data_IF_653394735893
#
_entry.id   IF_653394735893
#
_cell.length_a   1.000
_cell.length_b   1.000
_cell.length_c   1.000
_cell.angle_alpha   90.00
_cell.angle_beta   90.00
_cell.angle_gamma   90.00
#
_symmetry.space_group_name_H-M   'P 1'
#
loop_
_entity.id
_entity.type
_entity.pdbx_description
1 polymer ?
#
# COMPACT_ATOMS: atom_id res chain seq x y z
N UNK A 1 13.32 40.34 -66.58
CA UNK A 1 14.46 40.41 -65.24
C UNK A 1 13.73 40.17 -64.13
N UNK A 2 12.38 40.18 -63.91
CA UNK A 2 11.92 39.49 -62.88
C UNK A 2 11.20 38.28 -62.36
N UNK A 3 10.86 37.77 -63.62
CA UNK A 3 10.28 36.09 -63.91
C UNK A 3 11.22 34.87 -64.15
N UNK A 4 12.52 35.11 -64.38
CA UNK A 4 13.81 34.36 -63.75
C UNK A 4 14.14 34.44 -62.90
N UNK A 5 14.06 35.54 -62.01
CA UNK A 5 14.72 35.39 -60.53
C UNK A 5 13.40 34.65 -59.61
N UNK A 6 11.83 34.64 -60.25
CA UNK A 6 11.00 34.33 -59.38
C UNK A 6 11.35 32.53 -59.73
N UNK A 7 11.36 32.43 -60.84
CA UNK A 7 11.51 30.69 -61.27
C UNK A 7 12.34 30.15 -60.71
N UNK A 8 14.03 30.66 -60.34
CA UNK A 8 14.80 30.20 -59.92
C UNK A 8 14.61 30.25 -58.27
N UNK A 9 14.12 31.20 -57.59
CA UNK A 9 13.39 30.86 -56.38
C UNK A 9 12.60 29.64 -55.74
N UNK A 10 11.86 29.36 -57.21
CA UNK A 10 10.65 28.33 -56.45
C UNK A 10 11.43 27.00 -56.75
N UNK A 11 12.69 26.74 -57.79
CA UNK A 11 13.33 25.78 -57.51
C UNK A 11 14.43 25.27 -56.90
N UNK A 12 14.56 26.77 -56.05
CA UNK A 12 15.76 26.36 -54.98
C UNK A 12 14.76 25.72 -53.88
N UNK A 13 13.33 26.46 -53.52
CA UNK A 13 12.56 25.81 -52.21
C UNK A 13 11.88 24.26 -52.71
N UNK A 14 11.75 23.93 -54.55
CA UNK A 14 11.26 22.50 -54.39
C UNK A 14 12.51 21.54 -54.25
N UNK A 15 13.55 21.80 -54.40
CA UNK A 15 14.87 21.20 -54.06
C UNK A 15 15.03 20.96 -52.38
N UNK A 16 14.57 22.27 -51.76
CA UNK A 16 15.18 22.28 -50.47
C UNK A 16 14.09 21.19 -49.88
N UNK A 17 12.91 21.21 -50.31
CA UNK A 17 11.51 20.32 -49.56
C UNK A 17 11.92 18.81 -50.36
N UNK A 18 12.35 18.21 -50.99
CA UNK A 18 13.07 17.33 -52.03
C UNK A 18 13.90 16.92 -50.77
N UNK A 19 14.93 17.74 -50.59
CA UNK A 19 16.06 17.08 -49.53
C UNK A 19 15.80 16.81 -48.17
N UNK A 20 14.52 17.14 -47.74
CA UNK A 20 14.24 16.82 -46.16
C UNK A 20 13.47 15.65 -46.52
N UNK A 21 13.06 14.92 -47.30
CA UNK A 21 12.79 13.49 -46.95
C UNK A 21 13.88 12.34 -46.12
N UNK A 22 14.47 12.94 -44.83
CA UNK A 22 15.23 12.33 -43.94
C UNK A 22 14.04 10.74 -43.80
N UNK A 23 14.52 9.66 -44.72
CA UNK A 23 13.94 8.49 -44.38
C UNK A 23 13.76 8.24 -42.76
N UNK A 24 12.27 7.97 -42.41
CA UNK A 24 11.75 7.66 -41.15
C UNK A 24 12.01 6.03 -41.64
N UNK A 25 13.21 6.13 -40.75
CA UNK A 25 13.56 4.30 -40.78
C UNK A 25 12.73 4.03 -39.65
N UNK A 26 10.97 3.83 -40.28
CA UNK A 26 10.15 3.10 -38.81
C UNK A 26 11.49 1.69 -38.63
N UNK A 27 11.59 1.87 -37.04
CA UNK A 27 12.61 0.53 -36.30
C UNK A 27 11.33 -0.22 -36.17
N UNK A 28 11.15 -1.32 -36.70
CA UNK A 28 10.14 -2.43 -36.59
C UNK A 28 10.26 -2.85 -35.58
N UNK A 29 9.53 -2.58 -34.67
CA UNK A 29 9.26 -2.68 -33.00
C UNK A 29 9.51 -4.74 -33.49
N UNK A 30 10.88 -5.06 -33.42
CA UNK A 30 11.42 -6.42 -33.27
C UNK A 30 10.26 -6.79 -32.03
N UNK A 31 8.95 -8.27 -32.21
CA UNK A 31 8.34 -8.53 -31.49
C UNK A 31 9.42 -9.32 -30.67
N UNK A 32 9.59 -8.77 -29.17
CA UNK A 32 10.08 -8.99 -28.39
C UNK A 32 9.20 -10.66 -28.54
N UNK A 33 10.32 -11.51 -28.89
CA UNK A 33 9.51 -13.22 -28.27
C UNK A 33 9.32 -13.56 -27.07
N UNK A 34 8.08 -13.09 -26.48
CA UNK A 34 8.05 -13.76 -24.77
C UNK A 34 8.09 -14.34 -24.85
N UNK A 35 8.87 -14.95 -24.07
CA UNK A 35 9.23 -16.56 -24.21
C UNK A 35 8.32 -16.75 -22.67
N UNK A 36 6.85 -16.96 -23.32
CA UNK A 36 5.98 -17.82 -22.33
C UNK A 36 6.79 -19.14 -21.99
N UNK A 37 7.02 -19.04 -20.53
CA UNK A 37 7.38 -20.18 -19.78
C UNK A 37 5.79 -20.99 -19.65
N UNK A 38 6.20 -22.34 -19.89
CA UNK A 38 5.16 -22.96 -19.75
C UNK A 38 4.40 -22.97 -18.35
N UNK A 39 3.50 -23.06 -17.92
CA UNK A 39 3.00 -22.78 -17.10
C UNK A 39 3.43 -24.19 -15.91
N UNK A 40 3.27 -25.20 -16.60
CA UNK A 40 4.04 -26.40 -15.93
C UNK A 40 5.20 -26.60 -15.66
N UNK A 41 6.01 -25.47 -16.08
CA UNK A 41 7.51 -25.35 -15.65
C UNK A 41 7.62 -24.69 -14.06
N UNK A 42 6.81 -23.56 -14.41
CA UNK A 42 6.63 -22.28 -12.70
C UNK A 42 5.94 -23.39 -11.76
N UNK A 43 4.77 -24.73 -12.11
CA UNK A 43 4.55 -24.97 -11.07
C UNK A 43 5.55 -26.29 -10.59
N UNK A 44 6.60 -26.65 -11.10
CA UNK A 44 7.50 -27.54 -10.67
C UNK A 44 8.79 -27.06 -10.17
N UNK A 45 8.60 -25.73 -10.00
CA UNK A 45 9.92 -24.95 -9.01
C UNK A 45 9.33 -24.70 -8.07
N UNK A 46 10.15 -25.86 -6.93
CA UNK A 46 9.90 -25.55 -5.90
C UNK A 46 11.29 -24.07 -5.27
N UNK A 47 10.70 -23.22 -4.20
CA UNK A 47 11.82 -22.37 -4.00
C UNK A 47 12.10 -22.93 -2.66
N UNK A 48 13.63 -22.79 -2.20
CA UNK A 48 13.73 -23.22 -0.83
C UNK A 48 15.16 -21.80 -0.39
N UNK A 49 14.54 -21.42 0.88
CA UNK A 49 15.46 -20.58 1.61
C UNK A 49 16.68 -20.82 1.79
N UNK A 50 17.94 -20.37 1.41
CA UNK A 50 18.96 -20.99 1.52
C UNK A 50 20.13 -19.93 2.55
N UNK A 51 18.97 -19.04 2.45
CA UNK A 51 20.03 -17.89 3.66
C UNK A 51 20.85 -16.91 2.72
N UNK A 52 21.71 -16.19 3.41
CA UNK A 52 21.38 -15.69 5.09
C UNK A 52 20.08 -15.28 5.61
N UNK A 53 20.09 -16.26 6.82
CA UNK A 53 18.94 -16.00 7.43
C UNK A 53 19.13 -14.58 8.06
N UNK A 54 18.28 -13.60 7.83
CA UNK A 54 18.41 -12.47 8.76
C UNK A 54 17.09 -11.71 9.40
N UNK A 55 17.30 -11.24 10.64
CA UNK A 55 16.16 -10.83 11.20
C UNK A 55 15.61 -9.43 10.44
N UNK A 56 14.80 -9.75 10.14
CA UNK A 56 13.83 -8.30 9.25
C UNK A 56 13.54 -7.53 10.20
N UNK A 57 13.12 -6.25 9.43
CA UNK A 57 12.02 -5.14 10.77
C UNK A 57 10.94 -5.58 10.72
N UNK A 58 10.62 -5.32 11.82
CA UNK A 58 8.83 -5.38 12.38
C UNK A 58 8.32 -3.86 12.80
N UNK A 59 7.46 -3.45 12.17
CA UNK A 59 6.79 -1.96 12.84
C UNK A 59 5.56 -2.22 13.09
N UNK A 60 4.79 -3.23 13.06
CA UNK A 60 3.45 -3.99 13.46
C UNK A 60 3.90 -4.89 14.98
N UNK A 61 3.36 -4.51 16.09
CA UNK A 61 2.96 -5.80 16.98
C UNK A 61 1.45 -5.03 17.54
N UNK A 62 1.15 -6.52 18.24
CA UNK A 62 -0.48 -6.15 19.02
C UNK A 62 -0.54 -7.89 19.83
N UNK A 63 -0.59 -7.60 21.05
CA UNK A 63 -1.34 -8.33 21.43
C UNK A 63 -2.49 -8.61 22.10
N UNK A 64 -2.89 -9.55 22.18
CA UNK A 64 -4.81 -10.12 22.36
C UNK A 64 -4.94 -9.78 24.03
N UNK A 65 -5.94 -9.32 24.37
CA UNK A 65 -6.07 -8.83 25.65
C UNK A 65 -7.12 -10.09 26.16
N UNK A 66 -6.52 -10.47 27.55
CA UNK A 66 -6.85 -12.11 28.44
C UNK A 66 -5.88 -12.96 27.58
N UNK A 67 -5.25 -13.23 26.79
CA UNK A 67 -4.39 -14.35 26.38
C UNK A 67 -2.79 -13.77 26.26
N UNK A 68 -1.90 -14.12 27.26
CA UNK A 68 -0.81 -13.13 27.36
C UNK A 68 0.50 -14.22 26.17
N UNK A 69 -0.02 -15.25 25.70
CA UNK A 69 0.44 -16.51 25.02
C UNK A 69 0.45 -15.97 23.39
N UNK A 70 -1.09 -15.06 23.11
CA UNK A 70 -1.09 -14.86 21.95
C UNK A 70 -0.77 -13.31 21.50
N UNK A 71 -0.04 -13.14 20.22
CA UNK A 71 0.40 -11.94 20.20
C UNK A 71 0.41 -11.82 18.62
N UNK A 72 0.70 -10.48 17.80
CA UNK A 72 1.10 -10.92 16.22
C UNK A 72 2.03 -9.45 16.05
N UNK A 73 2.60 -9.63 15.17
CA UNK A 73 4.13 -8.59 14.77
C UNK A 73 3.71 -8.76 13.11
N UNK A 74 4.06 -7.49 12.50
CA UNK A 74 3.98 -7.51 10.89
C UNK A 74 5.15 -7.12 10.56
N UNK A 75 6.04 -7.72 9.83
CA UNK A 75 7.01 -7.97 9.09
C UNK A 75 7.10 -6.76 7.87
N UNK A 76 8.44 -6.41 7.83
CA UNK A 76 8.86 -5.11 6.55
C UNK A 76 9.24 -6.27 5.26
N UNK A 77 8.18 -6.79 4.45
CA UNK A 77 8.66 -7.48 3.54
C UNK A 77 8.05 -8.64 3.79
N UNK A 78 7.43 -9.36 4.63
CA UNK A 78 7.62 -10.92 5.31
C UNK A 78 6.36 -11.10 5.54
N UNK A 79 4.96 -10.07 5.40
CA UNK A 79 3.33 -10.21 5.62
C UNK A 79 3.68 -10.59 7.78
N UNK A 80 2.30 -11.08 7.85
CA UNK A 80 1.88 -11.00 8.86
C UNK A 80 2.16 -12.48 9.65
N UNK A 81 2.96 -12.55 11.08
CA UNK A 81 3.31 -13.36 11.98
C UNK A 81 2.40 -13.44 13.21
N UNK A 82 2.00 -14.56 13.66
CA UNK A 82 1.26 -14.87 14.93
C UNK A 82 2.00 -15.96 15.53
N UNK A 83 2.04 -15.87 17.31
CA UNK A 83 2.16 -16.75 17.57
C UNK A 83 1.33 -17.35 18.78
N UNK A 84 1.27 -17.91 19.45
CA UNK A 84 0.30 -18.92 20.29
C UNK A 84 0.82 -19.15 21.53
N UNK A 85 2.24 -19.43 21.54
CA UNK A 85 3.11 -20.24 22.91
C UNK A 85 3.60 -18.73 23.53
N UNK A 86 3.52 -17.88 23.24
CA UNK A 86 4.57 -16.36 23.90
C UNK A 86 5.49 -16.25 23.17
N UNK A 87 5.94 -16.37 21.93
CA UNK A 87 6.95 -16.05 20.71
C UNK A 87 7.83 -17.28 20.85
N UNK A 88 7.41 -18.56 21.37
CA UNK A 88 8.41 -19.68 20.62
C UNK A 88 8.75 -19.80 19.81
N UNK A 89 7.71 -20.13 19.42
CA UNK A 89 7.22 -20.18 17.57
C UNK A 89 6.56 -19.33 16.88
N UNK A 90 6.51 -19.53 15.62
CA UNK A 90 5.75 -18.21 15.16
C UNK A 90 5.00 -18.98 13.65
N UNK A 91 4.14 -18.60 12.91
CA UNK A 91 3.18 -19.37 11.71
C UNK A 91 3.18 -17.72 10.76
N UNK A 92 3.24 -17.50 9.64
CA UNK A 92 2.82 -16.96 9.08
C UNK A 92 1.36 -16.75 8.52
N UNK A 93 0.33 -16.07 8.69
CA UNK A 93 -0.65 -16.23 8.48
C UNK A 93 -1.19 -15.22 7.32
N UNK A 94 -0.70 -14.61 6.41
CA UNK A 94 -0.91 -13.70 5.23
C UNK A 94 -0.40 -14.29 4.10
N UNK A 95 0.41 -15.46 3.84
CA UNK A 95 0.80 -16.03 2.73
C UNK A 95 -0.39 -17.00 1.93
N UNK A 96 -0.88 -16.39 0.97
CA UNK A 96 -1.60 -17.05 -0.19
C UNK A 96 -2.45 -15.61 0.04
N UNK A 97 -3.13 -15.08 0.65
CA UNK A 97 -3.36 -14.05 0.94
C UNK A 97 -2.90 -12.34 0.66
N UNK A 98 -1.98 -11.83 0.76
CA UNK A 98 -1.47 -10.73 0.89
C UNK A 98 -0.07 -11.17 1.69
N UNK A 99 0.96 -10.29 0.83
CA UNK A 99 2.43 -10.36 1.18
C UNK A 99 2.89 -8.61 1.03
N UNK A 100 4.13 -8.73 1.63
CA UNK A 100 4.86 -7.04 1.33
C UNK A 100 4.37 -6.87 2.98
N UNK A 101 4.93 -5.45 2.86
CA UNK A 101 5.56 -4.60 4.35
C UNK A 101 4.09 -4.28 5.34
N UNK A 102 4.01 -4.92 6.52
CA UNK A 102 3.01 -4.47 7.50
C UNK A 102 3.51 -3.24 8.55
N UNK A 103 2.54 -2.51 8.02
CA UNK A 103 2.33 -0.55 8.94
C UNK A 103 2.04 -0.90 10.47
N UNK A 104 1.06 -1.42 10.46
CA UNK A 104 -0.26 -1.62 11.35
C UNK A 104 -0.99 -3.01 11.50
N UNK A 105 -1.13 -3.41 13.19
CA UNK A 105 -2.01 -4.70 12.90
C UNK A 105 -3.23 -4.23 14.14
N UNK A 106 -4.24 -4.26 14.37
CA UNK A 106 -5.24 -4.24 14.81
C UNK A 106 -6.09 -5.54 15.35
N UNK A 107 -6.04 -6.14 16.82
CA UNK A 107 -7.24 -7.06 17.28
C UNK A 107 -8.38 -6.29 17.72
N UNK A 108 -9.39 -6.53 17.61
CA UNK A 108 -10.66 -5.88 18.40
C UNK A 108 -11.02 -6.43 19.66
N UNK A 109 -10.88 -5.43 20.98
CA UNK A 109 -10.93 -5.65 22.23
C UNK A 109 -12.16 -6.79 22.31
N UNK A 110 -13.62 -6.88 21.56
CA UNK A 110 -14.50 -7.65 22.29
C UNK A 110 -15.07 -8.47 21.11
N UNK A 111 -14.10 -8.90 20.17
CA UNK A 111 -13.85 -10.42 19.50
C UNK A 111 -12.53 -10.56 18.83
N UNK A 112 -11.63 -11.12 19.63
CA UNK A 112 -10.43 -11.91 18.86
C UNK A 112 -10.01 -12.05 17.72
N UNK A 113 -11.45 -12.86 17.27
CA UNK A 113 -11.47 -12.82 15.86
C UNK A 113 -11.28 -11.61 14.76
N UNK A 114 -11.48 -10.79 15.17
CA UNK A 114 -11.56 -9.80 14.50
C UNK A 114 -10.12 -9.28 14.54
N UNK A 115 -9.40 -9.09 13.05
CA UNK A 115 -8.08 -8.31 13.32
C UNK A 115 -8.35 -7.49 11.75
N UNK A 116 -7.56 -6.56 11.57
CA UNK A 116 -6.88 -5.57 10.86
C UNK A 116 -6.06 -5.20 10.23
N UNK A 117 -5.29 -4.79 9.52
CA UNK A 117 -3.58 -5.29 9.17
C UNK A 117 -4.07 -3.88 7.91
N UNK A 118 -3.10 -3.12 8.19
CA UNK A 118 -2.63 -1.84 7.49
C UNK A 118 -1.10 -2.15 6.79
N UNK A 119 -1.52 -2.14 5.39
CA UNK A 119 0.19 -2.50 4.32
C UNK A 119 0.99 -1.20 4.71
N UNK A 120 2.40 -1.54 4.40
CA UNK A 120 3.32 0.07 3.70
C UNK A 120 4.22 0.00 4.80
N UNK A 121 5.19 0.06 4.88
CA UNK A 121 6.65 -0.08 5.81
C UNK A 121 6.59 1.55 6.41
N UNK A 122 6.49 1.98 7.73
CA UNK A 122 6.33 3.04 8.29
C UNK A 122 7.29 4.04 8.70
N UNK A 123 8.51 3.55 8.90
CA UNK A 123 9.85 3.72 9.43
C UNK A 123 10.25 4.68 8.25
N UNK A 124 10.37 5.57 7.57
CA UNK A 124 10.84 7.08 7.10
C UNK A 124 12.19 6.35 6.85
N UNK A 125 12.26 6.53 5.48
CA UNK A 125 14.07 6.39 5.15
C UNK A 125 14.07 6.08 3.50
N UNK A 126 15.33 6.43 3.03
CA UNK A 126 15.48 6.16 1.23
C UNK A 126 14.81 4.89 0.58
N UNK A 127 14.23 3.65 1.75
CA UNK A 127 13.98 3.00 0.52
C UNK A 127 12.72 2.07 1.43
N UNK A 128 11.66 2.25 1.31
CA UNK A 128 10.11 2.79 2.43
C UNK A 128 9.50 1.44 1.24
N UNK A 129 8.98 0.82 1.51
CA UNK A 129 8.13 -0.46 0.84
C UNK A 129 7.02 0.08 1.14
N UNK A 130 6.32 -0.06 0.27
CA UNK A 130 5.15 0.66 -0.13
C UNK A 130 3.93 -0.83 0.17
N UNK A 131 2.58 -0.85 0.71
CA UNK A 131 1.22 -1.79 0.87
C UNK A 131 0.42 -1.20 0.03
N UNK A 132 -0.45 -2.54 0.43
CA UNK A 132 -2.01 -2.27 -0.56
C UNK A 132 -3.39 -2.32 -0.33
N UNK A 133 -2.88 -0.99 0.93
CA UNK A 133 -4.91 -1.31 1.44
C UNK A 133 -4.84 -1.56 3.24
N UNK A 134 -5.81 -1.94 3.20
CA UNK A 134 -6.35 -2.32 4.53
C UNK A 134 -6.72 -3.75 4.64
N UNK A 135 -6.27 -4.91 5.20
CA UNK A 135 -7.05 -6.38 4.99
C UNK A 135 -7.84 -6.59 6.41
N UNK A 136 -8.84 -7.38 6.18
CA UNK A 136 -9.06 -7.96 7.43
C UNK A 136 -9.65 -9.45 7.73
N UNK A 137 -9.42 -10.22 8.90
CA UNK A 137 -9.33 -11.58 8.77
C UNK A 137 -10.97 -11.42 10.34
N UNK A 138 -11.67 -12.13 10.11
CA UNK A 138 -13.12 -12.28 11.09
C UNK A 138 -12.87 -13.95 11.81
N UNK A 139 -11.71 -14.88 11.88
CA UNK A 139 -11.11 -15.45 12.27
C UNK A 139 -9.79 -15.96 13.07
N UNK A 140 -9.24 -14.77 13.96
CA UNK A 140 -8.16 -14.90 14.13
C UNK A 140 -6.52 -15.08 13.17
N UNK A 141 -7.20 -14.18 11.94
CA UNK A 141 -6.11 -14.49 10.73
C UNK A 141 -5.95 -15.81 10.19
N UNK A 142 -7.13 -17.04 10.30
CA UNK A 142 -7.03 -18.00 9.27
C UNK A 142 -7.36 -17.75 7.96
N UNK A 143 -8.20 -16.61 7.48
CA UNK A 143 -8.55 -16.26 6.59
C UNK A 143 -8.80 -14.63 6.14
N UNK A 144 -8.23 -13.95 5.03
CA UNK A 144 -8.37 -12.79 4.73
C UNK A 144 -8.93 -12.08 3.66
N UNK A 145 -9.87 -11.28 3.95
CA UNK A 145 -9.88 -10.26 2.70
C UNK A 145 -9.62 -8.33 2.69
N UNK A 146 -9.58 -8.27 1.38
CA UNK A 146 -9.41 -6.78 1.37
C UNK A 146 -10.51 -6.28 1.90
N UNK A 147 -9.68 -5.13 2.60
CA UNK A 147 -10.86 -3.89 3.26
C UNK A 147 -10.77 -2.56 3.00
N UNK A 148 -10.37 -2.31 1.66
CA UNK A 148 -9.79 -1.32 0.84
C UNK A 148 -8.71 -0.48 1.24
N UNK A 149 -9.06 0.89 1.05
CA UNK A 149 -7.61 2.03 0.84
C UNK A 149 -6.69 1.61 -0.16
N UNK A 150 -6.92 1.18 -1.17
CA UNK A 150 -5.92 0.63 -1.97
C UNK A 150 -4.59 1.21 -2.55
N UNK A 151 -4.69 3.01 -2.41
CA UNK A 151 -3.69 3.52 -2.64
C UNK A 151 -3.46 4.58 -1.48
N UNK A 152 -3.70 3.70 -0.42
CA UNK A 152 -2.39 4.20 1.26
C UNK A 152 -1.43 3.93 1.41
N UNK A 153 -0.75 3.37 0.44
CA UNK A 153 0.81 3.02 0.31
C UNK A 153 0.80 2.64 1.90
N UNK A 154 0.81 3.31 2.80
CA UNK A 154 1.79 3.39 3.91
C UNK A 154 0.42 3.68 5.32
N UNK A 155 0.38 2.93 6.03
CA UNK A 155 -0.72 2.51 6.80
C UNK A 155 -0.42 2.70 8.39
N UNK A 156 0.33 3.47 9.25
CA UNK A 156 1.16 3.75 10.37
C UNK A 156 0.15 3.07 11.62
N UNK A 157 -1.09 3.22 11.56
CA UNK A 157 -2.03 3.03 12.59
C UNK A 157 -3.43 2.42 12.23
N UNK A 158 -3.93 1.93 12.96
CA UNK A 158 -5.43 1.09 12.46
C UNK A 158 -5.77 0.98 14.31
N UNK A 159 -6.78 1.86 14.37
CA UNK A 159 -7.73 1.77 15.93
C UNK A 159 -8.94 1.22 15.03
N UNK A 160 -9.44 -0.05 16.43
CA UNK A 160 -10.96 -0.72 16.32
C UNK A 160 -11.28 0.01 17.70
N UNK A 161 -12.45 0.73 17.35
CA UNK A 161 -13.61 1.24 18.29
C UNK A 161 -13.92 -0.02 19.92
N UNK A 162 -13.35 0.47 21.02
CA UNK A 162 -13.25 -0.97 21.87
C UNK A 162 -14.81 -0.97 22.32
N UNK A 163 -15.97 -0.58 22.05
CA UNK A 163 -17.41 -1.28 21.94
C UNK A 163 -18.05 -1.50 20.87
N UNK A 164 -17.79 -1.23 19.35
CA UNK A 164 -17.99 -1.24 17.94
C UNK A 164 -17.02 -1.79 17.13
N UNK A 165 -17.03 -2.81 16.81
CA UNK A 165 -15.99 -3.16 15.98
C UNK A 165 -15.92 -3.10 14.41
N UNK A 166 -17.43 -2.51 14.21
CA UNK A 166 -17.27 -1.77 12.68
C UNK A 166 -17.00 -0.49 12.66
N UNK A 167 -16.56 0.22 13.56
CA UNK A 167 -15.87 1.35 14.16
C UNK A 167 -14.48 1.41 13.93
N UNK A 168 -13.96 1.90 12.41
CA UNK A 168 -12.46 1.35 12.44
C UNK A 168 -11.71 2.77 12.40
N UNK A 169 -10.88 3.01 12.62
CA UNK A 169 -9.97 4.48 11.90
C UNK A 169 -8.47 4.32 11.54
N UNK A 170 -8.13 4.26 10.22
CA UNK A 170 -6.86 4.21 9.36
C UNK A 170 -6.48 5.23 9.70
N UNK A 171 -4.77 5.88 9.82
CA UNK A 171 -4.01 6.61 9.74
C UNK A 171 -3.35 6.55 8.33
N UNK A 172 -3.38 7.01 7.39
CA UNK A 172 -2.65 7.05 5.95
C UNK A 172 -1.68 7.96 6.00
N UNK A 173 -0.80 7.76 5.23
CA UNK A 173 0.40 8.18 4.97
C UNK A 173 0.68 9.03 3.43
N UNK A 174 -0.29 7.86 2.55
CA UNK A 174 -0.11 7.87 0.88
C UNK A 174 1.45 8.31 0.86
N UNK A 175 1.88 8.51 -0.68
CA UNK A 175 3.27 8.77 -0.98
C UNK A 175 4.03 10.05 -0.09
N UNK A 176 4.95 9.03 0.10
CA UNK A 176 5.97 9.79 1.02
C UNK A 176 6.58 10.98 0.45
N UNK A 177 6.98 10.82 -0.72
CA UNK A 177 8.10 11.95 -1.24
C UNK A 177 7.26 13.09 -2.09
N UNK A 178 6.09 12.83 -2.37
CA UNK A 178 5.12 13.76 -3.14
C UNK A 178 4.10 14.36 -2.52
N UNK A 179 3.20 15.29 -2.64
CA UNK A 179 2.05 15.63 -2.59
C UNK A 179 0.80 14.30 -2.85
N UNK A 180 -0.06 14.24 -1.72
CA UNK A 180 -1.00 13.26 -2.06
C UNK A 180 -2.45 13.50 -1.25
N UNK A 181 -3.55 13.45 -2.20
CA UNK A 181 -4.58 13.55 -1.63
C UNK A 181 -5.01 12.10 -0.86
N UNK A 182 -4.33 11.34 -0.80
CA UNK A 182 -4.65 10.16 0.05
C UNK A 182 -4.24 9.94 1.83
N UNK A 183 -3.15 11.14 2.01
CA UNK A 183 -2.87 11.44 3.44
C UNK A 183 -4.32 11.93 4.21
N UNK A 184 -4.32 11.57 5.26
CA UNK A 184 -4.93 12.04 6.12
C UNK A 184 -5.32 10.44 7.12
N UNK A 185 -7.06 10.82 8.22
CA UNK A 185 -7.12 9.62 8.97
C UNK A 185 -8.88 9.44 8.24
N UNK A 186 -8.90 8.03 7.83
CA UNK A 186 -9.78 7.37 7.52
C UNK A 186 -10.78 6.79 8.60
N UNK A 187 -12.06 7.09 8.82
CA UNK A 187 -13.36 6.33 9.26
C UNK A 187 -14.00 5.50 8.50
N UNK A 188 -14.12 4.17 9.49
CA UNK A 188 -15.17 3.14 8.65
C UNK A 188 -16.15 3.03 9.73
N UNK A 189 -17.54 2.70 9.37
CA UNK A 189 -18.56 2.69 10.32
C UNK A 189 -19.50 0.90 10.21
N UNK A 190 -18.75 0.39 9.17
CA UNK A 190 -19.44 -0.46 8.19
C UNK A 190 -18.20 -1.75 8.57
N UNK A 191 -17.61 -1.54 9.17
CA UNK A 191 -16.23 -2.88 9.24
C UNK A 191 -15.45 -3.07 8.62
N UNK A 192 -14.95 -1.48 7.99
CA UNK A 192 -13.87 -1.56 6.87
C UNK A 192 -14.46 -1.75 5.52
N UNK A 193 -15.78 -1.77 5.20
CA UNK A 193 -16.37 -2.41 3.85
C UNK A 193 -15.76 -0.42 2.53
N UNK A 194 -16.42 0.54 3.88
CA UNK A 194 -16.53 1.72 3.34
C UNK A 194 -15.39 2.71 3.83
N UNK A 195 -14.48 3.47 3.61
CA UNK A 195 -13.70 4.13 3.92
C UNK A 195 -14.25 6.29 3.78
N UNK A 196 -14.51 6.98 4.86
CA UNK A 196 -14.48 8.35 4.75
C UNK A 196 -12.95 8.96 5.16
N UNK A 197 -12.75 10.18 4.15
CA UNK A 197 -11.77 11.18 4.94
C UNK A 197 -12.30 11.76 6.13
N UNK A 198 -11.64 11.98 6.96
CA UNK A 198 -12.15 12.92 8.45
C UNK A 198 -11.62 14.32 7.78
N UNK A 199 -12.01 15.51 8.15
CA UNK A 199 -11.43 16.66 7.85
C UNK A 199 -11.19 16.92 9.45
N UNK A 200 -9.63 16.92 9.66
CA UNK A 200 -9.05 17.26 10.93
C UNK A 200 -9.06 18.91 11.41
N UNK A 201 -9.55 19.72 10.85
CA UNK A 201 -10.15 20.85 11.23
C UNK A 201 -10.89 20.83 11.80
N UNK A 202 -12.23 19.94 11.75
CA UNK A 202 -13.46 19.73 12.12
C UNK A 202 -13.32 19.90 13.52
N UNK A 203 -12.18 18.85 13.95
CA UNK A 203 -11.58 18.23 15.27
C UNK A 203 -11.06 18.81 16.08
N UNK A 204 -10.03 19.67 15.15
CA UNK A 204 -9.27 20.75 16.46
C UNK A 204 -10.68 21.81 16.90
N UNK A 205 -11.42 21.72 15.70
CA UNK A 205 -12.64 23.15 15.94
C UNK A 205 -13.39 22.88 17.51
N UNK A 206 -13.67 21.09 17.69
CA UNK A 206 -14.33 21.02 18.41
C UNK A 206 -13.79 20.93 19.79
N UNK A 207 -12.26 20.42 19.76
CA UNK A 207 -11.54 20.71 21.08
C UNK A 207 -11.14 21.61 21.89
N UNK A 208 -10.95 22.63 20.43
CA UNK A 208 -11.22 24.47 21.37
C UNK A 208 -12.10 24.36 21.88
N UNK A 209 -13.52 23.99 21.38
CA UNK A 209 -14.69 24.55 21.97
C UNK A 209 -14.97 24.30 23.19
N UNK A 210 -14.74 22.58 23.57
CA UNK A 210 -15.05 22.03 24.80
C UNK A 210 -13.92 22.50 26.04
N UNK A 211 -12.90 22.77 25.26
CA UNK A 211 -11.89 23.30 26.17
C UNK A 211 -11.68 24.70 27.01
N UNK A 212 -12.06 25.67 26.10
CA UNK A 212 -12.74 26.21 26.39
C UNK A 212 -14.32 26.66 27.59
N UNK A 213 -14.99 25.80 27.32
CA UNK A 213 -16.45 25.29 28.14
C UNK A 213 -16.11 24.73 29.74
N UNK A 214 -14.73 24.08 29.65
CA UNK A 214 -14.25 23.75 30.57
C UNK A 214 -13.08 24.83 31.60
N UNK A 215 -13.05 25.61 30.95
CA UNK A 215 -11.94 26.93 31.73
C UNK A 215 -12.84 27.86 32.90
N UNK A 216 -14.34 27.73 32.56
CA UNK A 216 -15.46 28.35 33.49
C UNK A 216 -16.40 27.77 34.25
N UNK A 217 -15.85 26.61 34.40
CA UNK A 217 -16.86 25.90 35.79
C UNK A 217 -15.56 25.37 37.51
#
# INVERSE_FOLDING_TARGET
>A
MKIKKIFNLIMIFALAVLSTSTSIYSQKKSKKNLVTFDKVLHESVEYREIGPFRGGRSAAVVGVPGNPKLFYFGATGGGVWKTEDGGETYENISDGYFGGSIGSIAVAKNDPNVIYVGGGEVTIRGNVSSGYGVFKSVDAGKTWTFSGLPNSRHIPRIVIDPNNNDIVYAAVLGNLYKPTQDRGVYKSVDGGTTWKKINYQKLFKLERSNASALRYR
#
